data_IF_815204718663
#
_entry.id   IF_815204718663
#
_cell.length_a   1.000
_cell.length_b   1.000
_cell.length_c   1.000
_cell.angle_alpha   90.00
_cell.angle_beta   90.00
_cell.angle_gamma   90.00
#
_symmetry.space_group_name_H-M   'P 1'
#
loop_
_entity.id
_entity.type
_entity.pdbx_description
1 polymer ?
#
# COMPACT_ATOMS: atom_id res chain seq x y z
N UNK A 1 -8.69 -11.81 4.69
CA UNK A 1 -9.57 -11.76 6.14
C UNK A 1 -9.05 -12.48 7.13
N UNK A 2 -8.94 -11.68 8.56
CA UNK A 2 -8.78 -12.47 9.80
C UNK A 2 -10.18 -12.98 10.39
N UNK A 3 -10.23 -14.79 10.34
CA UNK A 3 -11.24 -14.48 11.35
C UNK A 3 -11.49 -14.02 12.90
N UNK A 4 -12.75 -13.88 13.61
CA UNK A 4 -12.45 -13.90 15.12
C UNK A 4 -12.11 -15.29 15.80
N UNK A 5 -11.34 -15.24 16.76
CA UNK A 5 -10.95 -16.71 17.59
C UNK A 5 -12.32 -17.26 17.93
N UNK A 6 -13.43 -16.34 18.09
CA UNK A 6 -14.25 -17.06 19.20
C UNK A 6 -15.63 -17.29 18.19
N UNK A 7 -15.49 -17.05 17.09
CA UNK A 7 -16.84 -17.71 16.26
C UNK A 7 -16.27 -18.81 15.40
N UNK A 8 -16.69 -19.52 15.28
CA UNK A 8 -16.67 -21.36 14.47
C UNK A 8 -16.48 -20.46 12.89
N UNK A 9 -16.22 -19.86 12.27
CA UNK A 9 -16.18 -18.98 11.15
C UNK A 9 -15.13 -20.52 10.37
N UNK A 10 -15.97 -21.02 9.07
CA UNK A 10 -15.09 -21.07 7.95
C UNK A 10 -14.78 -20.26 7.11
N UNK A 11 -13.70 -19.34 6.88
CA UNK A 11 -13.75 -18.95 5.33
C UNK A 11 -12.70 -19.91 4.21
N UNK A 12 -13.08 -19.20 3.06
CA UNK A 12 -12.60 -19.52 1.92
C UNK A 12 -12.12 -18.65 1.24
N UNK A 13 -11.14 -18.32 0.62
CA UNK A 13 -10.62 -17.19 0.06
C UNK A 13 -11.16 -16.85 -1.02
N UNK A 14 -11.78 -16.10 -1.68
CA UNK A 14 -12.94 -15.98 -3.24
C UNK A 14 -12.33 -15.25 -4.23
N UNK A 15 -11.37 -13.92 -3.21
CA UNK A 15 -10.81 -13.12 -4.71
C UNK A 15 -9.15 -12.84 -4.45
N UNK A 16 -8.10 -12.26 -4.96
CA UNK A 16 -7.11 -12.15 -4.65
C UNK A 16 -7.05 -10.45 -4.37
N UNK A 17 -6.65 -10.20 -3.06
CA UNK A 17 -6.66 -8.36 -2.90
C UNK A 17 -5.23 -8.03 -2.80
N UNK A 18 -4.53 -8.09 -3.87
CA UNK A 18 -2.69 -7.63 -4.37
C UNK A 18 -2.73 -5.74 -3.70
N UNK A 19 -1.96 -5.90 -2.39
CA UNK A 19 -1.91 -4.52 -2.18
C UNK A 19 -0.45 -4.13 -3.00
N UNK A 20 -0.42 -2.62 -3.45
CA UNK A 20 0.57 -2.34 -4.29
C UNK A 20 0.85 -1.25 -4.09
N UNK A 21 2.12 -0.58 -4.72
CA UNK A 21 2.64 0.84 -3.93
C UNK A 21 2.52 1.92 -5.00
N UNK A 22 1.38 2.71 -4.58
CA UNK A 22 0.71 4.14 -5.18
C UNK A 22 1.74 5.15 -5.35
N UNK A 23 1.79 5.82 -6.20
CA UNK A 23 2.47 7.12 -6.12
C UNK A 23 1.66 8.24 -7.32
N UNK A 24 1.74 9.70 -7.10
CA UNK A 24 1.45 10.51 -8.29
C UNK A 24 1.55 9.68 -9.74
N UNK A 25 0.79 10.09 -10.56
CA UNK A 25 1.08 9.72 -12.10
C UNK A 25 2.19 9.71 -12.55
N UNK A 26 3.01 11.11 -12.15
CA UNK A 26 4.24 11.79 -12.86
C UNK A 26 5.09 11.24 -11.40
N UNK A 27 4.99 10.77 -10.91
CA UNK A 27 6.58 10.73 -9.86
C UNK A 27 7.83 9.53 -10.34
N UNK A 28 8.52 10.56 -10.22
CA UNK A 28 9.77 9.61 -10.84
C UNK A 28 10.05 8.75 -11.15
N UNK A 29 10.02 7.52 -10.10
CA UNK A 29 9.79 6.31 -10.30
C UNK A 29 8.83 5.52 -10.96
N UNK A 30 7.45 6.25 -11.36
CA UNK A 30 7.07 5.88 -12.56
C UNK A 30 7.33 5.52 -13.44
N UNK A 31 8.72 5.61 -14.10
CA UNK A 31 9.23 5.43 -15.24
C UNK A 31 10.05 4.11 -15.04
N UNK A 32 10.57 3.78 -13.53
CA UNK A 32 11.49 3.00 -13.03
C UNK A 32 11.05 1.63 -13.07
N UNK A 33 11.61 0.34 -13.30
CA UNK A 33 11.15 -0.98 -12.92
C UNK A 33 12.24 -1.81 -11.68
N UNK A 34 11.72 -2.65 -11.58
CA UNK A 34 12.60 -3.26 -10.51
C UNK A 34 13.38 -3.13 -8.68
N UNK A 35 12.12 -1.62 -8.91
CA UNK A 35 12.92 -0.65 -7.73
C UNK A 35 13.18 -1.31 -6.63
N UNK A 36 14.27 -0.82 -6.19
CA UNK A 36 14.79 -2.21 -4.56
C UNK A 36 13.88 -1.35 -3.58
N UNK A 37 13.45 -2.17 -2.31
CA UNK A 37 12.53 -1.83 -1.50
C UNK A 37 13.17 -0.85 -0.34
N UNK A 38 14.22 -0.81 -0.68
CA UNK A 38 14.87 0.21 0.31
C UNK A 38 14.86 1.81 -0.20
N UNK A 39 14.22 1.95 -1.59
CA UNK A 39 13.49 3.31 -2.16
C UNK A 39 12.76 3.50 -1.43
N UNK A 40 11.73 3.01 -0.94
CA UNK A 40 10.82 3.64 0.19
C UNK A 40 11.02 4.07 1.24
N UNK A 41 12.25 3.84 1.77
CA UNK A 41 13.20 4.83 2.81
C UNK A 41 13.27 6.53 2.59
N UNK A 42 13.22 6.62 1.61
CA UNK A 42 13.35 8.06 0.90
C UNK A 42 12.53 8.96 0.57
N UNK A 43 11.43 8.17 0.43
CA UNK A 43 10.05 8.84 0.02
C UNK A 43 8.84 9.05 1.10
N UNK A 44 8.71 10.28 1.08
CA UNK A 44 7.26 10.71 2.00
C UNK A 44 5.86 9.78 2.03
N UNK A 45 6.04 9.02 3.30
CA UNK A 45 4.94 7.69 2.91
C UNK A 45 4.01 8.33 4.06
N UNK A 46 2.88 7.52 3.15
CA UNK A 46 1.21 7.93 4.04
C UNK A 46 0.63 6.70 4.52
N UNK A 47 0.62 6.54 5.68
CA UNK A 47 0.23 5.30 6.03
C UNK A 47 -1.10 4.85 6.38
N UNK A 48 -1.73 3.82 6.89
CA UNK A 48 -2.96 3.44 7.40
C UNK A 48 -3.03 3.94 8.78
N UNK A 49 -4.18 4.01 9.50
CA UNK A 49 -4.03 4.59 10.34
C UNK A 49 -4.37 2.66 11.39
N UNK A 50 -4.18 2.89 12.56
CA UNK A 50 -3.65 1.72 13.57
C UNK A 50 -4.71 0.82 13.39
N UNK A 51 -4.69 -0.58 13.54
CA UNK A 51 -5.76 -1.89 13.87
C UNK A 51 -6.02 -2.24 11.77
N UNK A 52 -5.63 -1.02 11.18
CA UNK A 52 -5.73 -1.81 9.26
C UNK A 52 -4.77 -3.49 9.14
N UNK A 53 -5.94 -3.94 8.34
CA UNK A 53 -4.99 -5.67 8.09
C UNK A 53 -3.92 -4.99 7.21
N UNK A 54 -4.37 -3.53 5.96
CA UNK A 54 -3.53 -2.92 5.19
C UNK A 54 -1.89 -2.42 5.69
N UNK A 55 -2.34 -1.88 6.90
CA UNK A 55 -1.18 -1.54 7.49
C UNK A 55 -0.35 -2.45 8.37
N UNK A 56 -0.95 -3.63 9.02
CA UNK A 56 0.09 -4.67 9.20
C UNK A 56 0.42 -5.34 8.07
N UNK A 57 -0.45 -5.67 6.99
CA UNK A 57 0.80 -6.39 5.85
C UNK A 57 1.90 -5.34 4.95
N UNK A 58 1.67 -3.88 5.47
CA UNK A 58 2.87 -3.24 4.80
C UNK A 58 4.09 -3.34 6.09
N UNK A 59 3.66 -3.14 7.44
CA UNK A 59 4.60 -3.08 8.30
C UNK A 59 5.17 -4.56 8.47
N UNK A 60 4.59 -5.57 8.52
CA UNK A 60 5.52 -6.93 8.66
C UNK A 60 6.59 -7.51 7.25
N UNK A 61 6.47 -6.37 5.87
CA UNK A 61 6.99 -6.95 5.03
C UNK A 61 8.40 -5.99 5.32
N UNK A 62 8.00 -4.53 5.34
CA UNK A 62 9.01 -3.77 5.47
C UNK A 62 9.78 -3.97 6.82
N UNK A 63 9.15 -4.47 8.06
CA UNK A 63 10.01 -5.33 8.69
C UNK A 63 10.91 -6.60 8.66
N UNK A 64 10.67 -7.41 7.53
CA UNK A 64 10.81 -8.84 7.35
C UNK A 64 12.48 -7.92 6.26
N UNK A 65 12.13 -6.92 5.77
CA UNK A 65 13.03 -6.61 4.80
C UNK A 65 14.47 -5.51 5.11
N UNK A 66 14.00 -5.13 6.66
CA UNK A 66 14.49 -4.36 7.48
C UNK A 66 14.79 -2.68 6.51
N UNK A 67 13.32 -2.49 6.49
CA UNK A 67 13.19 -0.94 5.68
C UNK A 67 12.47 -0.29 6.53
N UNK A 68 12.98 1.26 6.94
CA UNK A 68 11.80 2.00 7.80
C UNK A 68 11.69 3.02 6.96
N UNK A 69 10.51 3.30 6.76
CA UNK A 69 10.18 4.29 6.12
C UNK A 69 9.26 5.90 6.84
N UNK A 70 9.38 6.44 6.22
CA UNK A 70 9.29 8.15 6.85
C UNK A 70 7.91 8.42 6.70
N UNK A 71 6.91 8.06 7.82
CA UNK A 71 5.76 8.35 7.78
C UNK A 71 5.79 10.04 8.11
N UNK A 72 4.62 10.23 7.41
CA UNK A 72 4.50 12.00 7.49
C UNK A 72 2.97 11.86 7.75
N UNK A 73 2.00 10.79 7.00
CA UNK A 73 0.59 11.20 7.18
C UNK A 73 0.24 10.07 8.08
N UNK A 74 -0.87 9.90 8.57
CA UNK A 74 -1.49 8.98 8.92
C UNK A 74 -3.04 9.32 8.43
N UNK A 75 -4.07 8.20 7.55
CA UNK A 75 -4.87 8.30 7.84
C UNK A 75 -5.80 6.78 7.34
N UNK A 76 -7.13 6.95 7.66
CA UNK A 76 -8.27 6.12 8.04
C UNK A 76 -8.48 5.60 6.50
N UNK A 77 -8.78 6.58 5.95
CA UNK A 77 -9.83 5.89 4.63
C UNK A 77 -8.49 5.96 3.01
N UNK A 78 -9.23 5.37 2.54
CA UNK A 78 -8.63 4.88 1.33
C UNK A 78 -8.69 6.25 0.02
N UNK A 79 -9.64 7.08 -0.04
CA UNK A 79 -10.20 7.80 -0.21
C UNK A 79 -9.56 9.14 -0.43
N UNK A 80 -8.92 9.28 1.12
CA UNK A 80 -8.08 10.43 1.70
C UNK A 80 -6.80 10.40 1.69
N UNK A 81 -6.09 8.86 1.36
CA UNK A 81 -5.13 8.75 1.11
C UNK A 81 -4.77 8.87 -0.74
N UNK A 82 -5.75 9.02 -1.44
CA UNK A 82 -5.75 9.09 -2.88
C UNK A 82 -5.80 10.52 -3.00
N UNK A 83 -6.37 11.38 -2.16
CA UNK A 83 -6.54 12.59 -2.65
C UNK A 83 -5.14 13.47 -2.13
N UNK A 84 -4.61 12.65 -0.88
CA UNK A 84 -3.17 13.05 -0.36
C UNK A 84 -1.90 12.61 -1.21
N UNK A 85 -2.08 11.59 -2.00
CA UNK A 85 -0.88 11.18 -3.04
C UNK A 85 -1.25 12.08 -4.02
N UNK A 86 -2.28 12.35 -4.56
CA UNK A 86 -2.63 13.15 -5.86
C UNK A 86 -2.06 14.72 -5.36
N UNK A 87 -2.35 15.05 -3.99
CA UNK A 87 -1.55 15.91 -4.18
C UNK A 87 -0.17 16.43 -3.94
N UNK A 88 0.73 15.05 -4.26
CA UNK A 88 2.21 15.17 -4.01
C UNK A 88 2.36 15.09 -2.73
N UNK A 89 1.87 14.76 -1.91
CA UNK A 89 2.10 14.56 -0.26
C UNK A 89 2.74 12.91 0.13
N UNK A 90 3.34 12.60 -0.61
CA UNK A 90 3.88 11.50 -0.97
C UNK A 90 3.18 9.65 -1.90
N UNK A 91 3.75 9.00 -1.30
CA UNK A 91 3.08 7.15 -1.42
C UNK A 91 2.56 7.10 -0.65
N UNK A 92 1.79 5.52 -1.14
CA UNK A 92 1.30 5.15 -0.15
C UNK A 92 0.84 3.25 -0.46
N UNK A 93 0.92 2.44 0.42
CA UNK A 93 0.42 1.08 -0.46
C UNK A 93 -1.34 0.71 0.06
N UNK A 94 -1.98 0.87 -1.13
CA UNK A 94 -3.58 0.51 -1.12
C UNK A 94 -3.58 -0.43 -1.67
N UNK A 95 -4.89 -1.16 -2.17
CA UNK A 95 -5.46 -2.60 -3.14
C UNK A 95 -5.40 -1.96 -4.16
N UNK A 96 -5.18 -3.15 -5.04
CA UNK A 96 -4.95 -2.39 -6.83
C UNK A 96 -6.11 -1.82 -7.11
N UNK A 97 -7.15 -2.75 -6.73
CA UNK A 97 -9.02 -2.62 -6.37
C UNK A 97 -9.41 -0.92 -6.21
N UNK A 98 -8.87 -0.35 -5.49
CA UNK A 98 -9.24 1.26 -5.17
C UNK A 98 -8.79 1.93 -6.74
N UNK A 99 -8.30 1.23 -7.77
CA UNK A 99 -7.69 2.06 -8.44
C UNK A 99 -8.73 2.41 -9.71
N UNK A 100 -10.06 1.79 -9.65
CA UNK A 100 -10.84 1.13 -10.62
C UNK A 100 -11.62 2.81 -11.61
N UNK A 101 -11.43 3.94 -10.63
CA UNK A 101 -11.95 5.01 -11.47
C UNK A 101 -11.14 6.37 -11.51
N UNK A 102 -9.84 6.03 -11.08
CA UNK A 102 -8.95 7.23 -11.07
C UNK A 102 -7.46 6.62 -11.78
N UNK A 103 -7.53 5.76 -12.29
CA UNK A 103 -5.91 5.60 -13.42
C UNK A 103 -5.30 6.57 -13.98
N UNK A 104 -5.89 7.68 -13.84
CA UNK A 104 -4.82 8.84 -15.14
C UNK A 104 -4.39 9.45 -13.69
N UNK A 105 -4.37 9.63 -12.84
CA UNK A 105 -4.20 10.52 -11.28
C UNK A 105 -2.92 9.93 -10.74
N UNK A 106 -2.77 8.47 -11.01
CA UNK A 106 -1.68 7.81 -10.06
C UNK A 106 -0.98 6.61 -10.77
N UNK A 107 0.13 6.31 -10.39
CA UNK A 107 1.17 5.24 -11.21
C UNK A 107 1.30 4.03 -10.07
N UNK A 108 1.64 2.95 -10.40
CA UNK A 108 1.69 1.71 -9.56
C UNK A 108 3.59 1.83 -9.33
N UNK A 109 3.99 1.80 -8.66
CA UNK A 109 5.49 1.33 -8.49
C UNK A 109 5.48 0.62 -8.58
N UNK A 110 7.02 0.14 -10.15
CA UNK A 110 6.92 -1.40 -9.61
C UNK A 110 8.24 -1.97 -8.56
N UNK A 111 7.83 -1.84 -7.47
CA UNK A 111 8.74 -2.12 -6.38
C UNK A 111 8.76 -3.76 -5.62
N UNK A 112 10.20 -3.89 -5.41
CA UNK A 112 10.35 -5.25 -5.23
C UNK A 112 9.73 -5.72 -4.20
N UNK A 113 9.20 -7.02 -4.42
CA UNK A 113 8.40 -7.46 -2.93
C UNK A 113 6.76 -7.21 -3.13
N UNK A 114 6.36 -6.45 -4.11
CA UNK A 114 4.48 -6.06 -4.06
C UNK A 114 4.51 -6.78 -5.46
N UNK A 115 3.25 -7.27 -5.84
CA UNK A 115 1.78 -6.84 -4.50
C UNK A 115 2.32 -8.13 -3.46
N UNK A 116 1.44 -7.32 -2.24
CA UNK A 116 1.55 -8.06 -1.13
C UNK A 116 0.19 -8.73 -1.55
N UNK A 117 0.46 -10.11 -1.55
CA UNK A 117 -0.97 -11.36 -1.38
C UNK A 117 -1.62 -11.40 -0.66
N UNK A 118 -3.04 -11.06 -0.56
CA UNK A 118 -3.60 -11.28 0.93
C UNK A 118 -4.71 -12.20 0.23
N UNK A 119 -5.24 -13.13 0.80
CA UNK A 119 -5.91 -14.39 1.11
C UNK A 119 -7.26 -13.84 1.70
#
# INVERSE_FOLDING_TARGET
DQVPEHLDVTSQPFLDNPLVVFAPANHPLAQEKNIPIQRLSSEPFIMREPGSGTRRAVQNLLEEQGVSVKVKLELGSNEAIKQAIAGGLGISVLSRHTLLSDAAEFSILDVQHFPIKRT
#
